data_IF_210634886165
#
_entry.id   IF_210634886165
#
_cell.length_a   1.000
_cell.length_b   1.000
_cell.length_c   1.000
_cell.angle_alpha   90.00
_cell.angle_beta   90.00
_cell.angle_gamma   90.00
#
_symmetry.space_group_name_H-M   'P 1'
#
loop_
_entity.id
_entity.type
_entity.pdbx_description
1 polymer ?
#
# COMPACT_ATOMS: atom_id res chain seq x y z
N UNK A 1 58.53 45.43 -34.70
CA UNK A 1 58.23 44.30 -35.17
C UNK A 1 57.68 43.04 -34.47
N UNK A 2 56.50 42.83 -34.85
CA UNK A 2 55.33 41.91 -34.13
C UNK A 2 55.97 40.48 -34.55
N UNK A 3 55.09 39.06 -33.96
CA UNK A 3 55.08 39.03 -32.79
C UNK A 3 55.22 37.54 -31.98
N UNK A 4 54.39 37.03 -30.82
CA UNK A 4 54.60 35.60 -30.47
C UNK A 4 53.98 34.63 -30.94
N UNK A 5 54.01 33.56 -30.28
CA UNK A 5 53.41 32.29 -30.07
C UNK A 5 54.22 30.83 -31.12
N UNK A 6 54.14 30.02 -29.55
CA UNK A 6 54.33 28.43 -29.94
C UNK A 6 53.19 28.35 -29.61
N UNK A 7 51.97 27.56 -30.12
CA UNK A 7 51.03 27.13 -29.70
C UNK A 7 51.50 25.76 -29.18
N UNK A 8 50.61 25.13 -28.41
CA UNK A 8 50.19 23.86 -27.84
C UNK A 8 49.61 23.16 -28.50
N UNK A 9 49.83 21.96 -28.74
CA UNK A 9 49.26 21.05 -29.72
C UNK A 9 48.10 20.15 -28.47
N UNK A 10 46.68 20.53 -28.54
CA UNK A 10 45.67 20.44 -28.27
C UNK A 10 45.19 18.65 -28.39
N UNK A 11 45.38 18.00 -28.29
CA UNK A 11 45.09 16.25 -28.63
C UNK A 11 43.70 16.15 -28.41
N UNK A 12 42.84 16.27 -29.67
CA UNK A 12 41.17 16.04 -29.11
C UNK A 12 41.18 14.26 -28.86
N UNK A 13 40.34 14.47 -27.74
CA UNK A 13 39.58 13.01 -27.37
C UNK A 13 38.48 13.42 -28.08
N UNK A 14 38.17 12.45 -28.99
CA UNK A 14 36.58 12.41 -29.70
C UNK A 14 35.79 11.31 -28.62
N UNK A 15 34.89 12.25 -27.74
CA UNK A 15 34.29 11.14 -26.75
C UNK A 15 33.00 10.78 -27.77
N UNK A 16 33.05 9.45 -27.75
CA UNK A 16 31.87 8.93 -28.61
C UNK A 16 30.95 8.78 -27.00
N UNK A 17 29.90 9.76 -27.30
CA UNK A 17 29.10 10.14 -26.42
C UNK A 17 27.70 8.84 -27.21
N UNK A 18 27.94 7.12 -25.89
CA UNK A 18 26.85 6.52 -26.34
C UNK A 18 25.73 7.33 -26.09
N UNK A 19 25.16 7.92 -27.06
CA UNK A 19 23.30 8.57 -26.74
C UNK A 19 22.10 7.33 -26.37
N UNK A 20 22.27 7.26 -25.43
CA UNK A 20 21.33 6.70 -24.30
C UNK A 20 19.68 6.91 -25.06
N UNK A 21 19.24 6.22 -25.64
CA UNK A 21 17.83 6.92 -26.27
C UNK A 21 16.91 7.84 -25.10
N UNK A 22 16.90 8.88 -25.15
CA UNK A 22 15.60 9.37 -23.97
C UNK A 22 14.23 9.32 -24.44
N UNK A 23 14.11 8.23 -23.31
CA UNK A 23 12.98 8.00 -23.37
C UNK A 23 11.94 9.07 -23.20
N UNK A 24 10.86 9.52 -24.06
CA UNK A 24 10.33 10.68 -24.39
C UNK A 24 9.76 10.49 -22.74
N UNK A 25 9.48 11.53 -22.17
CA UNK A 25 8.89 11.67 -20.54
C UNK A 25 7.36 12.29 -20.97
N UNK A 26 6.73 11.24 -21.15
CA UNK A 26 4.99 11.45 -21.33
C UNK A 26 4.93 10.80 -20.18
N UNK A 27 4.31 11.77 -19.41
CA UNK A 27 3.44 10.83 -17.81
C UNK A 27 2.12 10.07 -18.32
N UNK A 28 2.18 8.66 -18.16
CA UNK A 28 1.09 7.97 -17.88
C UNK A 28 -0.45 9.44 -17.57
N UNK A 29 -1.17 9.07 -18.40
CA UNK A 29 -2.54 9.37 -18.28
C UNK A 29 -2.99 9.07 -16.75
N UNK A 30 -3.58 9.52 -16.39
CA UNK A 30 -4.39 9.75 -15.22
C UNK A 30 -5.46 8.72 -14.82
N UNK A 31 -5.91 8.20 -13.74
CA UNK A 31 -6.57 6.96 -13.77
C UNK A 31 -8.28 7.82 -13.97
N UNK A 32 -8.19 8.93 -13.39
CA UNK A 32 -10.04 10.02 -13.76
C UNK A 32 -9.98 9.87 -15.22
N UNK A 33 -8.94 9.79 -16.43
CA UNK A 33 -9.00 9.93 -17.74
C UNK A 33 -8.54 8.46 -18.54
N UNK A 34 -8.51 7.65 -17.85
CA UNK A 34 -8.15 6.29 -18.62
C UNK A 34 -9.17 5.16 -18.16
N UNK A 35 -9.97 4.70 -19.36
CA UNK A 35 -10.92 3.85 -19.80
C UNK A 35 -10.32 2.31 -18.77
N UNK A 36 -9.15 1.99 -18.54
CA UNK A 36 -9.02 1.23 -17.88
C UNK A 36 -9.16 1.23 -16.84
N UNK A 37 -9.41 2.23 -15.97
CA UNK A 37 -10.26 2.42 -14.44
C UNK A 37 -11.27 2.05 -14.08
N UNK A 38 -12.10 2.86 -16.03
CA UNK A 38 -13.55 2.36 -15.15
C UNK A 38 -14.50 1.83 -15.05
N UNK A 39 -15.15 1.19 -14.49
CA UNK A 39 -16.36 0.11 -13.99
C UNK A 39 -16.91 -0.08 -15.31
N UNK A 40 -17.15 -1.39 -15.62
CA UNK A 40 -18.11 -1.74 -17.05
C UNK A 40 -19.56 -2.14 -16.77
N UNK A 41 -20.16 -1.08 -17.77
CA UNK A 41 -22.06 -1.24 -17.49
C UNK A 41 -22.13 -2.75 -17.36
N UNK A 42 -21.30 -3.86 -17.49
CA UNK A 42 -21.87 -5.44 -17.52
C UNK A 42 -21.25 -6.18 -16.05
N UNK A 43 -20.53 -5.17 -15.28
CA UNK A 43 -19.65 -5.60 -14.44
C UNK A 43 -20.33 -6.99 -13.32
N UNK A 44 -21.93 -6.98 -13.30
CA UNK A 44 -22.65 -7.56 -12.77
C UNK A 44 -22.49 -9.12 -13.09
N UNK A 45 -21.92 -9.27 -14.63
CA UNK A 45 -22.33 -10.48 -14.98
C UNK A 45 -21.13 -11.33 -14.92
N UNK A 46 -19.94 -10.80 -14.11
CA UNK A 46 -18.68 -11.50 -13.83
C UNK A 46 -18.73 -11.88 -12.49
N UNK A 47 -18.13 -12.81 -11.80
CA UNK A 47 -18.02 -13.57 -10.85
C UNK A 47 -16.69 -12.36 -9.91
N UNK A 48 -16.76 -12.70 -8.80
CA UNK A 48 -15.27 -11.88 -7.94
C UNK A 48 -14.01 -12.60 -8.40
N UNK A 49 -12.98 -11.81 -8.67
CA UNK A 49 -11.79 -11.80 -8.83
C UNK A 49 -11.56 -12.27 -10.58
N UNK A 50 -12.93 -12.25 -11.41
CA UNK A 50 -12.52 -12.27 -12.85
C UNK A 50 -11.92 -10.84 -13.39
N UNK A 51 -10.58 -11.40 -14.33
CA UNK A 51 -10.00 -10.40 -15.05
C UNK A 51 -10.53 -10.05 -16.03
N UNK A 52 -10.96 -8.80 -16.20
CA UNK A 52 -11.80 -7.76 -17.22
C UNK A 52 -11.09 -7.29 -18.41
N UNK A 53 -9.78 -6.44 -17.98
CA UNK A 53 -8.74 -6.54 -19.16
C UNK A 53 -7.21 -6.46 -18.60
N UNK A 54 -6.39 -6.42 -19.17
CA UNK A 54 -4.82 -5.86 -18.59
C UNK A 54 -4.00 -5.72 -20.04
N UNK A 55 -3.23 -4.90 -19.08
CA UNK A 55 -1.88 -4.48 -19.95
C UNK A 55 -0.74 -4.63 -19.43
N UNK A 56 0.33 -3.84 -20.24
CA UNK A 56 1.50 -3.34 -19.81
C UNK A 56 1.62 -2.37 -19.32
N UNK A 57 1.71 -1.27 -17.66
CA UNK A 57 1.87 -0.48 -17.65
C UNK A 57 2.17 0.78 -18.57
N UNK A 58 1.90 1.40 -18.74
CA UNK A 58 1.86 2.63 -19.90
C UNK A 58 3.07 3.26 -19.66
N UNK A 59 3.88 3.65 -18.78
CA UNK A 59 5.47 3.95 -18.32
C UNK A 59 6.03 2.57 -17.99
N UNK A 60 7.38 2.26 -17.59
CA UNK A 60 7.75 1.55 -16.70
C UNK A 60 7.97 1.62 -15.47
N UNK A 61 7.64 0.90 -14.22
CA UNK A 61 7.60 1.26 -12.90
C UNK A 61 8.96 1.28 -12.10
N UNK A 62 8.93 2.54 -11.15
CA UNK A 62 9.64 3.16 -10.94
C UNK A 62 9.65 3.87 -9.75
N UNK A 63 11.08 3.61 -9.14
CA UNK A 63 11.40 4.04 -8.10
C UNK A 63 11.04 5.88 -7.26
N UNK A 64 10.80 6.30 -6.48
CA UNK A 64 10.37 7.13 -6.47
C UNK A 64 9.79 8.26 -7.72
N UNK A 65 9.17 7.23 -8.65
CA UNK A 65 8.67 7.75 -10.04
C UNK A 65 9.89 8.37 -10.76
N UNK A 66 11.19 8.00 -11.05
CA UNK A 66 12.03 8.72 -11.52
C UNK A 66 13.04 7.91 -11.35
N UNK A 67 13.37 6.69 -11.45
CA UNK A 67 13.99 5.55 -11.35
C UNK A 67 13.73 4.14 -12.40
N UNK A 68 13.36 3.95 -13.23
CA UNK A 68 12.78 2.68 -13.58
C UNK A 68 13.74 1.35 -13.20
N UNK A 69 12.63 0.68 -12.56
CA UNK A 69 13.53 -0.82 -11.97
C UNK A 69 13.53 -1.85 -13.02
N UNK A 70 14.40 -2.53 -13.08
CA UNK A 70 14.42 -3.38 -14.15
C UNK A 70 13.77 -4.64 -13.74
N UNK A 71 12.84 -4.64 -14.10
CA UNK A 71 12.07 -6.38 -13.96
C UNK A 71 11.37 -6.92 -14.74
N UNK A 72 11.62 -8.18 -14.64
CA UNK A 72 11.54 -9.25 -16.28
C UNK A 72 10.44 -8.57 -16.88
N UNK A 73 8.92 -8.99 -16.00
CA UNK A 73 8.00 -8.25 -16.84
C UNK A 73 6.82 -7.53 -15.45
N UNK A 74 6.01 -7.20 -15.96
CA UNK A 74 4.71 -6.12 -15.39
C UNK A 74 3.51 -5.99 -16.19
N UNK A 75 2.53 -5.83 -15.17
CA UNK A 75 1.42 -6.21 -15.71
C UNK A 75 0.35 -4.90 -14.87
N UNK A 76 -0.68 -4.81 -15.58
CA UNK A 76 -1.66 -4.56 -14.53
C UNK A 76 -2.99 -4.82 -15.19
N UNK A 77 -3.91 -5.17 -14.33
CA UNK A 77 -4.79 -6.27 -14.45
C UNK A 77 -6.22 -5.58 -13.73
N UNK A 78 -7.00 -5.23 -14.91
CA UNK A 78 -8.58 -4.70 -14.39
C UNK A 78 -8.95 -5.94 -13.67
N UNK A 79 -9.85 -5.79 -12.70
CA UNK A 79 -10.57 -7.46 -12.36
C UNK A 79 -11.60 -7.02 -11.46
N UNK A 80 -12.59 -7.74 -11.88
CA UNK A 80 -13.94 -7.38 -10.80
C UNK A 80 -13.82 -7.85 -9.22
N UNK A 81 -14.00 -7.32 -8.97
CA UNK A 81 -14.41 -6.67 -6.92
C UNK A 81 -15.87 -6.53 -6.32
N UNK A 82 -15.87 -6.41 -4.96
CA UNK A 82 -17.23 -5.50 -4.63
C UNK A 82 -16.97 -4.72 -4.13
N UNK A 83 -17.48 -3.57 -3.97
CA UNK A 83 -17.77 -2.24 -2.74
C UNK A 83 -17.97 -2.13 -1.87
N UNK A 84 -17.81 -1.34 -0.73
CA UNK A 84 -18.26 -1.69 0.68
C UNK A 84 -19.41 -2.26 1.26
N UNK A 85 -20.51 -2.34 0.22
CA UNK A 85 -21.57 -3.09 0.35
C UNK A 85 -22.24 -4.62 -0.09
N UNK A 86 -21.09 -5.12 -0.76
CA UNK A 86 -21.37 -6.12 -1.72
C UNK A 86 -21.28 -6.09 -3.09
N UNK A 87 -21.26 -4.74 -2.95
CA UNK A 87 -22.26 -4.49 -5.14
C UNK A 87 -21.16 -4.82 -5.64
N UNK A 88 -20.79 -5.19 -6.78
CA UNK A 88 -20.07 -5.42 -7.77
C UNK A 88 -19.35 -3.91 -8.63
N UNK A 89 -18.12 -3.90 -8.45
CA UNK A 89 -17.25 -2.88 -8.91
C UNK A 89 -16.24 -3.12 -9.57
N UNK A 90 -14.88 -2.38 -10.03
CA UNK A 90 -14.25 -2.96 -10.69
C UNK A 90 -13.23 -2.27 -10.32
N UNK A 91 -11.84 -2.99 -10.05
CA UNK A 91 -10.47 -2.15 -9.37
C UNK A 91 -9.32 -2.86 -10.36
N UNK A 92 -8.10 -2.26 -10.31
CA UNK A 92 -6.82 -2.58 -10.48
C UNK A 92 -5.88 -2.72 -10.00
N UNK A 93 -5.50 -3.96 -10.46
CA UNK A 93 -4.01 -4.27 -9.63
C UNK A 93 -2.41 -4.16 -10.77
N UNK A 94 -1.36 -4.19 -9.80
CA UNK A 94 0.20 -4.31 -10.71
C UNK A 94 0.50 -5.34 -10.01
N UNK A 95 1.01 -6.56 -11.19
CA UNK A 95 1.66 -7.47 -10.71
C UNK A 95 2.89 -7.40 -11.26
N UNK A 96 4.14 -7.46 -10.84
CA UNK A 96 5.64 -7.41 -10.47
C UNK A 96 6.02 -8.60 -10.87
N UNK A 97 7.20 -9.14 -11.61
CA UNK A 97 7.53 -10.24 -12.08
C UNK A 97 9.08 -9.98 -11.86
N UNK A 98 9.97 -10.23 -11.16
CA UNK A 98 10.98 -10.91 -10.89
C UNK A 98 11.85 -11.33 -12.25
N UNK A 99 13.18 -11.31 -12.20
CA UNK A 99 13.93 -12.31 -12.86
C UNK A 99 14.12 -13.92 -12.11
N UNK A 100 14.28 -15.00 -12.50
CA UNK A 100 14.01 -15.96 -11.86
C UNK A 100 13.30 -16.17 -11.25
N UNK A 101 11.59 -15.74 -11.38
CA UNK A 101 10.81 -15.80 -10.40
C UNK A 101 9.97 -17.26 -9.87
N UNK A 102 10.12 -17.42 -8.81
CA UNK A 102 9.26 -18.56 -8.49
C UNK A 102 7.94 -18.13 -8.21
N UNK A 103 7.38 -18.67 -9.66
CA UNK A 103 5.78 -18.57 -9.95
C UNK A 103 5.49 -19.28 -8.93
N UNK A 104 5.51 -19.73 -7.50
CA UNK A 104 4.25 -20.88 -6.82
C UNK A 104 4.22 -19.65 -6.13
N UNK A 105 5.25 -18.53 -5.44
CA UNK A 105 5.24 -17.67 -4.67
C UNK A 105 4.32 -16.15 -4.92
N UNK A 106 3.41 -15.90 -4.33
CA UNK A 106 2.94 -14.47 -4.46
C UNK A 106 3.01 -13.70 -3.35
N UNK A 107 3.42 -12.84 -3.13
CA UNK A 107 3.37 -11.52 -2.06
C UNK A 107 1.98 -10.61 -2.48
N UNK A 108 0.97 -10.56 -1.42
CA UNK A 108 -0.11 -9.40 -1.73
C UNK A 108 0.45 -8.05 -1.30
N UNK A 109 0.65 -7.20 -1.59
CA UNK A 109 1.39 -6.08 -1.29
C UNK A 109 0.36 -4.60 -1.03
N UNK A 110 -0.28 -4.84 0.18
CA UNK A 110 -0.78 -3.13 0.42
C UNK A 110 0.00 -2.01 0.73
N UNK A 111 -0.28 -0.92 0.10
CA UNK A 111 0.20 0.40 -0.37
C UNK A 111 -0.36 1.15 0.81
N UNK A 112 0.05 2.20 1.60
CA UNK A 112 -0.24 2.97 2.36
C UNK A 112 -0.47 4.34 1.53
N UNK A 113 -1.79 4.04 0.77
CA UNK A 113 -2.37 5.18 -0.40
C UNK A 113 -2.32 6.14 0.90
N UNK A 114 -3.81 6.02 1.80
CA UNK A 114 -4.16 7.10 2.47
C UNK A 114 -4.47 8.79 1.96
N UNK A 115 -5.16 8.24 0.78
CA UNK A 115 -5.84 9.32 -0.03
C UNK A 115 -7.61 9.43 -0.67
N UNK A 116 -7.85 10.20 -0.88
CA UNK A 116 -9.24 10.18 -1.41
C UNK A 116 -9.15 10.80 -2.72
N UNK A 117 -8.42 10.37 -3.72
CA UNK A 117 -7.76 11.13 -5.36
C UNK A 117 -7.45 9.58 -5.98
N UNK A 118 -8.51 9.43 -6.69
CA UNK A 118 -7.85 8.12 -7.69
C UNK A 118 -7.00 8.49 -8.33
N UNK A 119 -6.43 9.73 -8.55
CA UNK A 119 -4.79 9.60 -8.69
C UNK A 119 -3.57 9.03 -8.21
N UNK A 120 -4.01 8.85 -7.09
CA UNK A 120 -3.45 7.94 -6.13
C UNK A 120 -3.06 6.50 -6.06
N UNK A 121 -3.73 6.26 -6.80
CA UNK A 121 -4.00 4.44 -7.04
C UNK A 121 -2.65 4.09 -7.48
N UNK A 122 -1.89 3.18 -6.69
CA UNK A 122 -1.07 2.23 -6.67
C UNK A 122 -0.52 1.61 -8.01
N UNK A 123 -1.45 1.30 -9.02
CA UNK A 123 -1.15 1.19 -10.01
C UNK A 123 -0.44 2.21 -11.21
N UNK A 124 -0.81 3.50 -10.70
CA UNK A 124 -0.46 4.91 -11.54
C UNK A 124 0.74 5.48 -10.66
N UNK A 125 0.85 5.71 -9.20
CA UNK A 125 1.82 6.10 -8.75
C UNK A 125 2.96 5.36 -8.24
N UNK A 126 2.90 3.75 -8.98
CA UNK A 126 4.60 3.52 -8.99
C UNK A 126 5.48 3.50 -10.86
N UNK A 127 4.13 3.90 -11.37
CA UNK A 127 4.82 4.40 -12.74
C UNK A 127 6.22 5.71 -12.62
N UNK A 128 6.64 5.48 -13.73
CA UNK A 128 7.92 6.61 -14.24
C UNK A 128 6.95 7.91 -14.58
N UNK A 129 7.37 8.94 -13.86
CA UNK A 129 6.69 10.37 -14.21
C UNK A 129 5.31 10.64 -13.97
N UNK A 130 4.65 9.46 -12.97
CA UNK A 130 3.32 9.79 -12.74
C UNK A 130 3.34 10.86 -11.76
N UNK A 131 2.10 11.87 -12.11
CA UNK A 131 1.67 12.95 -11.35
C UNK A 131 1.63 12.42 -9.58
N UNK A 132 2.06 13.70 -9.03
CA UNK A 132 2.36 13.07 -7.61
C UNK A 132 0.98 13.59 -6.81
N UNK A 133 0.01 14.39 -7.39
CA UNK A 133 -1.23 14.51 -6.79
C UNK A 133 -0.96 15.69 -5.67
N UNK A 134 0.05 17.37 -6.40
CA UNK A 134 0.77 17.98 -4.83
C UNK A 134 1.93 17.57 -4.59
N UNK A 135 2.71 18.41 -3.81
CA UNK A 135 4.10 18.18 -3.41
C UNK A 135 4.43 16.61 -2.59
N UNK A 136 5.25 16.66 -3.27
CA UNK A 136 6.04 14.87 -2.74
C UNK A 136 4.59 13.82 -2.62
N UNK A 137 3.42 13.97 -3.02
CA UNK A 137 2.30 13.68 -2.33
C UNK A 137 2.17 11.94 -2.85
N UNK A 138 2.55 11.32 -3.61
CA UNK A 138 2.62 9.83 -4.29
C UNK A 138 3.81 9.44 -3.40
N UNK A 139 5.40 9.89 -2.42
CA UNK A 139 6.74 9.52 -2.05
C UNK A 139 6.25 8.31 -1.55
N UNK A 140 5.56 8.20 -0.68
CA UNK A 140 5.02 6.84 0.32
C UNK A 140 5.16 5.78 -0.27
N UNK A 141 4.28 6.06 -1.07
CA UNK A 141 3.76 5.03 -2.39
C UNK A 141 4.75 4.57 -2.95
N UNK A 142 5.53 5.43 -3.22
CA UNK A 142 6.96 5.17 -4.44
C UNK A 142 7.88 4.32 -3.25
N UNK A 143 8.06 5.21 -2.17
CA UNK A 143 9.11 4.42 -1.59
C UNK A 143 8.81 2.94 -1.12
N UNK A 144 7.59 2.21 -0.26
CA UNK A 144 7.09 1.32 -0.73
C UNK A 144 7.82 0.13 -1.49
N UNK A 145 8.12 0.82 -2.75
CA UNK A 145 8.38 -0.13 -3.78
C UNK A 145 9.74 -0.41 -3.34
N UNK A 146 10.26 0.14 -2.60
CA UNK A 146 11.50 -0.80 -1.89
C UNK A 146 11.13 -1.62 -0.89
N UNK A 147 10.47 -2.31 -0.42
CA UNK A 147 9.75 -3.41 0.17
C UNK A 147 9.39 -4.21 -0.29
N UNK A 148 8.71 -4.01 -1.29
CA UNK A 148 8.35 -4.92 -2.41
C UNK A 148 9.53 -5.14 -3.25
N UNK A 149 10.28 -4.55 -3.80
CA UNK A 149 11.73 -5.26 -4.21
C UNK A 149 12.60 -6.06 -3.30
N UNK A 150 12.50 -5.81 -1.99
CA UNK A 150 12.95 -6.69 -0.89
C UNK A 150 12.17 -8.13 -1.13
N UNK A 151 10.64 -8.17 -1.77
CA UNK A 151 10.18 -9.73 -1.45
C UNK A 151 10.14 -9.98 -2.98
N UNK A 152 10.85 -9.18 -4.45
CA UNK A 152 10.96 -9.32 -5.46
C UNK A 152 12.04 -10.45 -5.20
N UNK A 153 13.42 -9.87 -4.57
CA UNK A 153 14.73 -10.63 -4.34
C UNK A 153 14.68 -11.89 -3.88
N UNK A 154 12.58 -12.43 -3.43
CA UNK A 154 12.93 -13.41 -3.07
C UNK A 154 12.70 -14.21 -4.07
N UNK A 155 12.42 -14.00 -4.99
CA UNK A 155 11.91 -14.30 -6.26
C UNK A 155 10.80 -14.42 -6.39
N UNK A 156 10.15 -13.97 -5.42
CA UNK A 156 8.37 -13.89 -5.39
C UNK A 156 7.66 -13.22 -6.40
N UNK A 157 6.78 -13.37 -6.83
CA UNK A 157 5.87 -12.42 -7.78
C UNK A 157 5.35 -11.33 -6.85
N UNK A 158 5.37 -10.54 -7.12
CA UNK A 158 4.60 -9.86 -5.79
C UNK A 158 3.27 -8.55 -6.48
N UNK A 159 2.21 -8.59 -5.90
CA UNK A 159 1.01 -7.87 -6.50
C UNK A 159 0.54 -6.75 -5.75
N UNK A 160 0.38 -5.62 -6.17
CA UNK A 160 -0.18 -4.27 -5.41
C UNK A 160 -1.39 -4.01 -5.87
N UNK A 161 -2.78 -4.40 -5.69
CA UNK A 161 -4.12 -3.87 -5.68
C UNK A 161 -4.37 -2.33 -5.58
N UNK A 162 -5.54 -1.81 -6.02
CA UNK A 162 -5.71 -0.26 -5.87
C UNK A 162 -6.91 -0.49 -4.70
N UNK A 163 -6.52 -1.44 -3.59
CA UNK A 163 -7.85 -1.55 -2.56
C UNK A 163 -8.52 -0.72 -1.93
N UNK A 164 -8.25 0.65 -2.38
CA UNK A 164 -9.17 2.12 -2.29
C UNK A 164 -10.09 1.85 -3.26
N UNK A 165 -10.34 1.01 -4.76
CA UNK A 165 -11.03 1.45 -5.53
C UNK A 165 -11.31 2.24 -6.38
N UNK A 166 -12.13 2.13 -7.68
CA UNK A 166 -11.83 3.29 -8.47
C UNK A 166 -12.39 4.81 -7.81
N UNK A 167 -12.91 5.02 -7.00
CA UNK A 167 -13.23 6.07 -6.24
C UNK A 167 -12.54 6.52 -5.09
N UNK A 168 -11.34 5.75 -5.01
CA UNK A 168 -10.29 6.59 -3.65
C UNK A 168 -11.24 6.51 -2.57
N UNK A 169 -11.59 4.98 -2.09
CA UNK A 169 -12.42 5.62 -1.12
C UNK A 169 -11.81 4.67 0.32
N UNK A 170 -10.32 5.45 0.81
CA UNK A 170 -9.93 5.52 1.65
C UNK A 170 -10.72 5.29 3.47
N UNK A 171 -10.37 4.01 4.07
CA UNK A 171 -10.67 3.76 5.18
C UNK A 171 -12.69 3.29 4.93
N UNK A 172 -12.94 2.41 3.55
CA UNK A 172 -13.98 2.09 3.52
C UNK A 172 -13.10 0.40 3.16
N UNK A 173 -13.22 -0.40 4.47
CA UNK A 173 -12.30 -1.48 5.25
C UNK A 173 -12.86 -2.88 4.15
N UNK A 174 -14.09 -2.96 3.89
CA UNK A 174 -14.34 -4.19 4.03
C UNK A 174 -14.33 -3.81 1.98
N UNK A 175 -13.89 -3.17 1.34
CA UNK A 175 -13.98 -2.98 -0.01
C UNK A 175 -12.67 -2.78 0.03
N UNK A 176 -11.44 -2.54 1.04
CA UNK A 176 -10.32 -2.95 1.05
C UNK A 176 -10.24 -4.63 0.90
N UNK A 177 -10.81 -4.98 1.60
CA UNK A 177 -10.53 -6.47 2.08
C UNK A 177 -11.02 -7.12 0.73
N UNK A 178 -12.01 -6.89 0.12
CA UNK A 178 -12.72 -7.71 -1.27
C UNK A 178 -11.63 -7.37 -2.34
N UNK A 179 -11.12 -6.23 -2.80
CA UNK A 179 -10.17 -5.93 -3.66
C UNK A 179 -9.09 -6.77 -3.33
N UNK A 180 -8.24 -6.88 -2.29
CA UNK A 180 -7.10 -7.42 -1.80
C UNK A 180 -7.32 -9.12 -2.29
N UNK A 181 -8.54 -9.50 -2.09
CA UNK A 181 -8.71 -10.89 -1.80
C UNK A 181 -8.91 -10.91 -3.44
N UNK A 182 -9.75 -10.45 -4.26
CA UNK A 182 -10.23 -10.31 -5.60
C UNK A 182 -9.04 -10.26 -6.21
N UNK A 183 -8.25 -9.42 -6.15
CA UNK A 183 -6.79 -9.24 -6.75
C UNK A 183 -5.95 -10.49 -6.71
N UNK A 184 -5.81 -10.99 -5.76
CA UNK A 184 -5.22 -12.61 -5.54
C UNK A 184 -5.67 -13.49 -6.44
N UNK A 185 -7.20 -13.78 -6.51
CA UNK A 185 -8.49 -14.70 -7.30
C UNK A 185 -7.07 -13.98 -8.52
N UNK A 186 -7.87 -12.47 -9.47
CA UNK A 186 -7.13 -12.03 -10.42
C UNK A 186 -5.90 -12.20 -10.52
N UNK A 187 -4.92 -12.11 -10.20
CA UNK A 187 -3.20 -12.75 -9.87
C UNK A 187 -3.23 -14.04 -10.43
N UNK A 188 -3.70 -15.58 -9.21
CA UNK A 188 -4.12 -16.43 -9.98
C UNK A 188 -4.68 -16.88 -11.19
N UNK A 189 -5.47 -16.44 -11.74
CA UNK A 189 -6.48 -16.47 -13.05
C UNK A 189 -5.23 -16.17 -14.29
N UNK A 190 -4.46 -15.18 -13.72
CA UNK A 190 -3.12 -14.32 -15.34
C UNK A 190 -2.33 -15.58 -15.69
N UNK A 191 -2.55 -16.73 -15.35
CA UNK A 191 -1.37 -17.59 -15.24
C UNK A 191 -0.84 -17.69 -16.82
N UNK A 192 -1.86 -17.46 -17.91
CA UNK A 192 -1.22 -17.55 -19.50
C UNK A 192 -0.40 -16.53 -19.64
N UNK A 193 -0.16 -15.29 -18.64
CA UNK A 193 0.20 -14.21 -19.41
C UNK A 193 1.35 -13.74 -17.94
N UNK A 194 1.09 -13.87 -16.95
CA UNK A 194 1.76 -13.54 -15.93
C UNK A 194 3.07 -14.62 -15.50
N UNK A 195 2.65 -15.72 -16.32
CA UNK A 195 3.56 -17.21 -15.17
C UNK A 195 3.07 -17.57 -13.96
N UNK A 196 2.33 -16.89 -13.30
CA UNK A 196 1.99 -17.15 -11.72
C UNK A 196 1.10 -18.84 -11.51
N UNK A 197 1.47 -19.60 -10.72
CA UNK A 197 1.23 -20.48 -10.66
C UNK A 197 0.03 -20.82 -10.75
N UNK A 198 -1.30 -21.71 -11.43
CA UNK A 198 -2.80 -21.84 -11.06
C UNK A 198 -2.95 -22.14 -9.21
N UNK A 199 -1.85 -22.51 -8.46
CA UNK A 199 -1.94 -22.83 -7.16
C UNK A 199 -1.22 -22.17 -6.27
N UNK A 200 -0.70 -20.94 -6.15
CA UNK A 200 0.32 -20.11 -5.50
C UNK A 200 0.02 -20.14 -3.84
N UNK A 201 1.42 -20.15 -3.46
CA UNK A 201 1.53 -20.18 -1.91
C UNK A 201 1.13 -18.75 -1.73
N UNK A 202 0.82 -17.76 -0.93
CA UNK A 202 0.19 -16.58 -1.08
C UNK A 202 0.25 -16.00 0.52
N UNK A 203 1.33 -15.18 0.61
CA UNK A 203 1.85 -14.11 1.84
C UNK A 203 0.82 -12.83 1.38
N UNK A 204 0.62 -12.28 2.38
CA UNK A 204 0.18 -10.28 2.74
C UNK A 204 1.11 -10.14 3.51
N UNK A 205 0.99 -8.50 2.70
CA UNK A 205 1.86 -7.82 3.89
C UNK A 205 1.46 -6.35 3.44
N UNK A 206 0.99 -5.47 4.52
CA UNK A 206 1.18 -3.78 4.50
C UNK A 206 1.02 -3.36 6.19
N UNK A 207 1.88 -2.25 5.56
CA UNK A 207 2.07 -1.31 6.75
C UNK A 207 1.36 -0.16 6.99
N UNK A 208 0.99 0.70 8.17
CA UNK A 208 -0.13 1.80 8.63
C UNK A 208 -1.03 1.39 7.41
N UNK A 209 -1.76 2.46 6.66
CA UNK A 209 -2.80 2.20 5.86
C UNK A 209 -3.23 0.76 5.08
N UNK A 210 -1.71 0.81 4.90
CA UNK A 210 -2.01 -0.98 3.92
C UNK A 210 -1.97 -1.77 4.87
N UNK A 211 -1.87 -1.73 6.15
CA UNK A 211 -1.78 -2.86 7.34
C UNK A 211 -3.29 -2.78 7.46
N UNK A 212 -4.61 -1.89 7.14
CA UNK A 212 -5.64 -1.81 7.26
C UNK A 212 -6.31 -2.99 6.19
N UNK A 213 -6.06 -2.72 4.92
CA UNK A 213 -6.15 -3.20 4.06
C UNK A 213 -5.84 -4.73 4.28
N UNK A 214 -4.81 -5.31 4.63
CA UNK A 214 -4.28 -6.78 4.54
C UNK A 214 -5.08 -7.28 5.90
N UNK A 215 -5.51 -6.38 6.64
CA UNK A 215 -6.45 -6.93 7.94
C UNK A 215 -7.38 -7.33 7.20
N UNK A 216 -8.36 -6.35 6.74
CA UNK A 216 -9.53 -6.58 6.86
C UNK A 216 -9.94 -8.00 5.84
N UNK A 217 -8.60 -7.99 4.52
CA UNK A 217 -8.74 -9.24 4.03
C UNK A 217 -9.09 -10.34 4.59
N UNK A 218 -7.76 -10.41 5.79
CA UNK A 218 -7.33 -11.34 6.76
C UNK A 218 -8.93 -11.93 7.00
N UNK A 219 -9.74 -10.53 7.72
CA UNK A 219 -11.04 -10.92 8.29
C UNK A 219 -11.86 -11.76 7.74
N UNK A 220 -11.52 -11.16 6.31
CA UNK A 220 -12.62 -11.88 5.21
C UNK A 220 -12.34 -12.91 4.31
N UNK A 221 -11.34 -13.47 4.60
CA UNK A 221 -10.57 -14.40 3.77
C UNK A 221 -12.13 -15.96 4.10
N UNK A 222 -11.97 -15.93 5.29
CA UNK A 222 -12.57 -17.62 5.74
C UNK A 222 -14.27 -17.49 5.33
N UNK A 223 -15.02 -15.93 5.29
CA UNK A 223 -16.24 -15.92 4.58
C UNK A 223 -16.25 -15.99 3.26
N UNK A 224 -15.65 -15.42 2.75
CA UNK A 224 -15.09 -14.59 1.33
C UNK A 224 -14.86 -14.95 0.36
N UNK A 225 -13.35 -15.90 0.67
CA UNK A 225 -12.37 -16.36 -0.16
C UNK A 225 -11.92 -17.67 0.72
N UNK A 226 -12.33 -18.32 1.07
CA UNK A 226 -12.36 -19.81 1.38
C UNK A 226 -11.19 -20.37 0.55
N UNK A 227 -11.30 -20.78 -0.67
CA UNK A 227 -10.29 -21.40 -1.50
C UNK A 227 -8.83 -20.85 -1.74
N UNK A 228 -8.31 -19.80 -1.24
CA UNK A 228 -7.56 -19.24 -1.44
C UNK A 228 -6.47 -20.02 -0.56
N UNK A 229 -5.15 -20.25 -0.67
CA UNK A 229 -3.87 -20.56 -0.50
C UNK A 229 -3.40 -19.31 0.32
N UNK A 230 -3.61 -18.82 1.50
CA UNK A 230 -2.93 -17.35 2.16
C UNK A 230 -1.98 -18.43 3.29
N UNK A 231 -0.90 -18.17 3.20
CA UNK A 231 -0.08 -18.87 4.37
C UNK A 231 -0.30 -18.32 5.37
N UNK A 232 0.12 -16.57 5.69
CA UNK A 232 -0.10 -16.16 6.39
C UNK A 232 -0.16 -14.42 6.21
N UNK A 233 -0.23 -13.70 7.16
CA UNK A 233 -0.22 -12.10 7.02
C UNK A 233 0.99 -10.92 8.24
N UNK A 234 1.74 -10.37 7.03
CA UNK A 234 2.05 -9.34 7.88
C UNK A 234 1.43 -7.94 8.04
N UNK A 235 1.28 -7.58 9.35
CA UNK A 235 0.24 -6.82 9.72
C UNK A 235 1.24 -5.16 10.65
N UNK A 236 1.57 -4.24 9.86
CA UNK A 236 2.67 -3.37 10.42
C UNK A 236 2.57 -2.09 10.69
N UNK A 237 2.57 -1.35 12.04
CA UNK A 237 2.23 -0.16 12.42
C UNK A 237 0.38 -0.09 12.21
N UNK A 238 -0.36 -1.53 12.89
CA UNK A 238 -1.34 -1.17 12.71
C UNK A 238 -2.73 -0.65 13.30
N UNK A 239 -3.50 -0.13 12.45
CA UNK A 239 -4.36 1.29 13.00
C UNK A 239 -5.56 0.56 12.87
N UNK A 240 -6.17 -0.24 13.85
CA UNK A 240 -7.63 -0.18 14.34
C UNK A 240 -8.69 0.26 14.35
N UNK A 241 -8.52 1.86 14.97
CA UNK A 241 -9.72 2.74 15.49
C UNK A 241 -10.03 4.04 15.09
N UNK A 242 -10.48 3.69 14.06
CA UNK A 242 -10.78 5.41 13.31
C UNK A 242 -10.94 6.62 13.84
N UNK A 243 -11.62 6.54 15.25
CA UNK A 243 -12.20 7.54 16.33
C UNK A 243 -10.79 7.82 16.75
N UNK A 244 -9.82 7.08 17.21
CA UNK A 244 -8.92 6.87 18.19
C UNK A 244 -7.75 7.95 17.55
N UNK A 245 -7.71 7.46 16.33
CA UNK A 245 -6.52 8.03 15.37
C UNK A 245 -6.81 9.80 14.75
N UNK A 246 -7.70 9.84 14.83
CA UNK A 246 -8.89 11.73 14.70
C UNK A 246 -8.13 12.22 15.86
N UNK A 247 -8.55 11.60 16.98
CA UNK A 247 -8.57 12.00 18.17
C UNK A 247 -6.69 12.17 18.39
N UNK A 248 -5.99 10.89 17.94
CA UNK A 248 -4.48 10.94 18.29
C UNK A 248 -3.76 12.15 17.34
N UNK A 249 -4.28 12.48 16.25
CA UNK A 249 -3.55 13.40 15.46
C UNK A 249 -3.93 14.61 15.01
N UNK A 250 -5.82 15.05 15.11
CA UNK A 250 -5.82 16.33 15.50
C UNK A 250 -4.76 17.38 16.31
N UNK A 251 -4.58 18.61 15.18
CA UNK A 251 -3.32 19.35 15.56
C UNK A 251 -2.28 19.02 15.38
N UNK A 252 -1.71 18.03 15.25
CA UNK A 252 -0.66 17.24 15.21
C UNK A 252 -0.07 17.23 13.98
N UNK A 253 1.19 16.81 13.81
CA UNK A 253 2.36 17.13 12.58
C UNK A 253 1.31 16.02 11.21
N UNK A 254 0.52 14.91 12.08
CA UNK A 254 0.00 13.75 10.60
C UNK A 254 -1.48 14.96 11.05
N UNK A 255 -2.10 15.99 11.42
CA UNK A 255 -3.68 16.05 11.04
C UNK A 255 -4.24 15.91 9.55
N UNK A 256 -3.47 15.73 8.91
CA UNK A 256 -3.82 15.72 7.19
C UNK A 256 -4.32 14.57 6.35
N UNK A 257 -3.95 13.76 7.49
CA UNK A 257 -4.51 11.93 7.04
C UNK A 257 -6.09 12.31 7.71
N UNK A 258 -6.54 13.44 8.59
CA UNK A 258 -8.10 12.75 8.88
C UNK A 258 -9.07 13.81 7.43
N UNK A 259 -8.31 14.76 6.92
CA UNK A 259 -10.11 14.98 5.69
C UNK A 259 -9.72 14.17 4.73
N UNK A 260 -8.53 13.59 3.94
CA UNK A 260 -8.91 12.02 2.94
C UNK A 260 -9.66 11.36 3.70
N UNK A 261 -9.02 10.46 4.72
CA UNK A 261 -10.32 9.87 5.83
C UNK A 261 -11.81 10.07 5.72
N UNK A 262 -11.95 11.39 5.99
CA UNK A 262 -13.39 11.90 5.53
C UNK A 262 -13.94 11.61 4.40
N UNK A 263 -12.93 12.20 3.40
CA UNK A 263 -13.69 12.54 2.15
C UNK A 263 -13.73 10.93 1.47
N UNK A 264 -12.95 9.79 1.36
CA UNK A 264 -12.48 8.67 0.77
C UNK A 264 -13.60 7.54 1.43
N UNK A 265 -13.94 7.76 3.14
CA UNK A 265 -14.91 6.71 3.48
C UNK A 265 -16.51 7.63 2.69
N UNK A 266 -16.73 9.05 2.29
CA UNK A 266 -18.05 9.55 2.27
C UNK A 266 -17.83 9.34 0.56
N UNK A 267 -17.10 8.70 -0.17
CA UNK A 267 -17.05 7.69 -1.32
C UNK A 267 -18.15 6.79 -1.42
N UNK A 268 -18.20 5.77 -0.19
CA UNK A 268 -19.10 4.61 -0.05
C UNK A 268 -20.36 4.94 0.65
N UNK A 269 -20.73 6.26 1.28
CA UNK A 269 -21.42 6.55 2.24
C UNK A 269 -21.90 8.02 1.97
N UNK A 270 -23.05 7.75 1.03
CA UNK A 270 -23.76 9.09 0.91
C UNK A 270 -24.24 10.34 1.49
N UNK A 271 -24.61 9.57 2.85
CA UNK A 271 -25.11 10.14 3.97
C UNK A 271 -23.99 10.93 4.44
N UNK A 272 -22.65 9.95 4.68
CA UNK A 272 -21.45 11.29 4.67
C UNK A 272 -21.16 12.27 4.28
N UNK A 273 -21.15 12.03 3.20
CA UNK A 273 -21.12 12.74 1.78
C UNK A 273 -21.54 14.28 2.19
N UNK A 274 -22.94 14.23 2.09
CA UNK A 274 -23.77 15.27 2.66
C UNK A 274 -23.82 15.65 3.75
N UNK A 275 -23.68 15.02 5.35
CA UNK A 275 -23.19 15.49 6.33
C UNK A 275 -22.25 16.59 6.30
N UNK A 276 -20.78 15.96 5.57
CA UNK A 276 -19.05 16.25 5.37
C UNK A 276 -19.87 17.81 4.58
N UNK A 277 -20.15 17.60 3.54
CA UNK A 277 -20.68 18.78 2.83
C UNK A 277 -21.32 20.29 3.25
N UNK A 278 -22.32 19.78 4.23
CA UNK A 278 -22.92 20.87 5.53
C UNK A 278 -22.22 20.86 6.74
N UNK A 279 -21.23 20.31 6.91
CA UNK A 279 -20.54 20.54 8.77
C UNK A 279 -19.19 21.03 8.00
N UNK A 280 -18.89 21.28 6.40
CA UNK A 280 -17.29 22.00 6.74
C UNK A 280 -17.90 23.44 7.28
N UNK A 281 -16.98 24.19 8.10
CA UNK A 281 -17.08 26.05 7.85
C UNK A 281 -17.02 26.51 6.40
N UNK A 282 -17.57 27.49 6.12
CA UNK A 282 -17.37 28.20 4.99
C UNK A 282 -16.17 28.19 4.22
N UNK A 283 -15.22 29.10 5.32
CA UNK A 283 -13.71 29.20 5.05
C UNK A 283 -12.71 28.24 4.80
N UNK A 284 -13.29 26.91 4.83
CA UNK A 284 -12.65 26.05 4.76
C UNK A 284 -12.76 24.91 3.72
N UNK A 285 -13.87 25.10 2.74
CA UNK A 285 -14.46 24.58 2.22
C UNK A 285 -13.35 24.09 0.98
N UNK A 286 -13.03 24.95 0.44
CA UNK A 286 -12.01 25.01 -0.66
C UNK A 286 -10.95 24.16 -0.13
N UNK A 287 -10.49 24.04 0.74
CA UNK A 287 -9.13 23.39 1.55
C UNK A 287 -9.40 22.10 1.30
N UNK A 288 -10.84 21.89 1.60
CA UNK A 288 -11.11 20.35 1.82
C UNK A 288 -11.63 20.00 0.67
N UNK A 289 -12.12 20.76 -0.84
CA UNK A 289 -12.55 20.49 -2.16
C UNK A 289 -10.66 19.65 -2.78
N UNK A 290 -10.02 20.63 -2.22
CA UNK A 290 -8.55 19.88 -2.59
C UNK A 290 -7.87 18.96 -2.46
N UNK A 291 -8.73 18.29 -1.67
CA UNK A 291 -7.68 16.95 -1.07
C UNK A 291 -8.44 16.02 -2.28
N UNK A 292 -9.67 16.04 -2.55
CA UNK A 292 -9.69 15.29 -3.97
C UNK A 292 -9.09 15.05 -4.87
N UNK A 293 -7.70 16.13 -5.01
CA UNK A 293 -7.12 16.33 -6.13
C UNK A 293 -5.33 16.36 -5.13
N UNK A 294 -5.27 15.47 -4.20
CA UNK A 294 -4.39 16.09 -3.54
C UNK A 294 -3.92 14.31 -2.91
N UNK A 295 -2.69 13.65 -2.94
CA UNK A 295 -1.93 12.50 -2.40
C UNK A 295 -1.72 12.62 -0.68
N UNK A 296 -1.43 11.24 -0.32
CA UNK A 296 -1.09 11.31 1.01
C UNK A 296 -0.38 12.55 1.58
N UNK A 297 1.09 12.61 0.85
CA UNK A 297 2.20 13.67 1.49
C UNK A 297 1.45 15.16 1.11
N UNK A 298 0.96 15.45 0.32
CA UNK A 298 0.74 16.80 0.05
C UNK A 298 -0.87 17.04 1.00
N UNK A 299 -1.89 16.47 1.39
CA UNK A 299 -2.16 16.45 2.67
C UNK A 299 -1.80 16.32 3.82
N UNK A 300 -0.91 15.97 4.07
CA UNK A 300 -0.12 16.09 5.55
C UNK A 300 -0.07 17.61 5.41
N UNK A 301 0.93 17.79 4.35
CA UNK A 301 1.46 19.54 4.49
C UNK A 301 0.29 20.22 4.51
N UNK A 302 -0.92 20.54 3.90
CA UNK A 302 -1.97 21.30 3.74
C UNK A 302 -2.75 21.33 5.26
N UNK A 303 -2.51 20.27 5.99
CA UNK A 303 -3.62 20.39 7.31
C UNK A 303 -1.84 20.05 8.19
N UNK A 304 -0.36 20.60 8.24
CA UNK A 304 0.70 20.26 8.98
C UNK A 304 0.04 21.13 10.68
N UNK A 305 -0.42 20.33 11.54
CA UNK A 305 -0.01 21.32 12.93
C UNK A 305 -1.46 22.07 13.52
N UNK A 306 -2.85 21.70 12.43
CA UNK A 306 -3.91 22.05 12.11
C UNK A 306 -5.02 21.39 13.09
N UNK A 307 -6.10 22.41 13.81
CA UNK A 307 -7.30 22.07 14.69
C UNK A 307 -8.43 21.11 13.04
N UNK A 308 -7.96 20.01 12.37
CA UNK A 308 -9.01 20.17 11.50
C UNK A 308 -10.53 19.77 11.98
N UNK A 309 -10.30 18.87 13.05
CA UNK A 309 -11.72 18.92 13.29
C UNK A 309 -12.71 20.38 14.15
N UNK A 310 -11.92 20.88 14.27
CA UNK A 310 -11.95 22.31 14.90
C UNK A 310 -12.88 23.52 13.42
N UNK A 311 -12.60 22.65 11.94
CA UNK A 311 -12.85 23.31 10.88
C UNK A 311 -14.04 22.62 10.33
N UNK A 312 -15.19 21.94 11.28
CA UNK A 312 -16.18 21.57 11.52
C UNK A 312 -17.07 22.44 11.90
N UNK A 313 -18.37 22.81 11.60
CA UNK A 313 -18.77 23.91 12.59
C UNK A 313 -19.44 23.61 13.83
N UNK A 314 -19.67 21.54 14.30
CA UNK A 314 -20.30 20.72 15.23
C UNK A 314 -19.10 19.68 15.03
N UNK A 315 -18.17 19.98 15.59
CA UNK A 315 -17.00 18.41 15.85
C UNK A 315 -17.89 16.91 16.16
N UNK A 316 -18.76 17.23 17.18
CA UNK A 316 -20.00 16.11 17.63
C UNK A 316 -20.50 15.08 16.23
N UNK A 317 -20.47 15.95 15.09
CA UNK A 317 -20.78 14.77 14.10
C UNK A 317 -19.78 13.98 13.87
N UNK A 318 -18.29 13.97 14.24
CA UNK A 318 -17.56 12.83 14.19
C UNK A 318 -18.02 11.82 15.29
N UNK A 319 -18.86 12.28 15.60
CA UNK A 319 -19.31 10.80 17.37
C UNK A 319 -20.09 10.91 17.88
N UNK A 320 -21.58 11.00 16.44
CA UNK A 320 -22.67 11.19 16.64
C UNK A 320 -23.01 10.13 15.75
N UNK A 321 -24.76 9.42 15.12
CA UNK A 321 -25.01 8.72 14.37
C UNK A 321 -25.21 10.18 13.34
N UNK A 322 -25.36 9.27 11.74
CA UNK A 322 -24.77 8.10 11.67
C UNK A 322 -23.19 7.63 11.49
N UNK A 323 -22.70 8.91 11.53
CA UNK A 323 -20.88 8.87 11.30
C UNK A 323 -20.33 7.99 12.34
N UNK A 324 -20.99 7.68 13.71
CA UNK A 324 -20.12 6.90 14.41
C UNK A 324 -20.52 5.19 14.43
N UNK A 325 -22.02 5.07 13.68
CA UNK A 325 -22.04 3.34 13.50
C UNK A 325 -21.06 3.31 11.91
N UNK A 326 -20.79 4.19 11.57
CA UNK A 326 -20.03 4.25 9.75
C UNK A 326 -18.42 4.19 9.98
N UNK A 327 -18.50 4.21 11.72
CA UNK A 327 -16.89 4.35 11.19
C UNK A 327 -16.36 2.80 12.53
N UNK A 328 -17.46 3.07 13.30
CA UNK A 328 -17.14 1.70 14.01
C UNK A 328 -17.41 0.46 12.77
N UNK A 329 -18.06 0.29 11.92
CA UNK A 329 -18.36 -0.56 11.10
C UNK A 329 -17.28 -0.71 9.89
N UNK A 330 -16.51 0.15 9.76
CA UNK A 330 -15.32 0.35 9.11
C UNK A 330 -14.43 -0.33 9.99
N UNK A 331 -14.07 -0.28 11.41
CA UNK A 331 -12.82 -0.42 12.26
C UNK A 331 -12.59 -1.76 12.36
N UNK A 332 -11.63 -1.79 12.20
CA UNK A 332 -11.00 -3.84 12.66
C UNK A 332 -11.49 -4.36 13.66
N UNK A 333 -11.78 -5.59 14.18
CA UNK A 333 -11.61 -6.65 14.84
C UNK A 333 -13.54 -7.26 14.70
N UNK A 334 -14.03 -7.57 13.44
CA UNK A 334 -15.00 -7.81 13.10
C UNK A 334 -14.89 -9.33 13.08
N UNK A 335 -14.25 -9.96 12.73
CA UNK A 335 -13.99 -11.18 12.49
C UNK A 335 -12.34 -11.88 12.81
N UNK A 336 -11.84 -12.81 13.47
CA UNK A 336 -10.77 -13.50 14.12
C UNK A 336 -10.45 -14.02 12.37
N UNK A 337 -9.19 -13.95 12.18
CA UNK A 337 -8.71 -14.52 11.01
C UNK A 337 -8.34 -15.81 11.64
N UNK A 338 -8.67 -16.76 10.46
CA UNK A 338 -8.18 -18.37 10.05
C UNK A 338 -6.83 -18.69 9.60
N UNK A 339 -6.21 -17.46 9.08
CA UNK A 339 -4.85 -17.64 8.76
C UNK A 339 -3.55 -17.28 10.10
N UNK A 340 -2.41 -17.77 10.06
CA UNK A 340 -1.33 -16.83 11.27
C UNK A 340 -1.35 -15.49 10.74
N UNK A 341 -0.84 -14.58 11.64
CA UNK A 341 -0.75 -13.25 11.59
C UNK A 341 0.59 -13.20 12.31
N UNK A 342 1.51 -11.95 11.88
CA UNK A 342 2.69 -11.14 12.42
C UNK A 342 2.45 -9.84 12.43
N UNK A 343 2.24 -9.49 13.39
CA UNK A 343 1.44 -8.11 14.06
C UNK A 343 2.60 -7.25 14.35
N UNK A 344 3.25 -5.98 13.96
CA UNK A 344 4.64 -5.22 14.96
C UNK A 344 3.75 -3.98 14.70
N UNK A 345 3.89 -3.41 16.23
CA UNK A 345 3.11 -2.16 16.79
C UNK A 345 4.50 -1.11 17.06
N UNK A 346 4.69 -0.12 17.34
CA UNK A 346 5.75 0.61 18.07
C UNK A 346 4.64 0.95 19.35
N UNK A 347 5.15 1.12 20.23
CA UNK A 347 5.06 1.52 21.60
C UNK A 347 4.51 3.21 21.70
N UNK A 348 5.44 3.66 21.04
CA UNK A 348 5.48 5.23 21.22
C UNK A 348 5.04 5.57 19.57
N UNK A 349 4.24 4.71 18.72
CA UNK A 349 3.19 5.38 17.95
C UNK A 349 2.61 6.89 18.21
N UNK A 350 2.20 7.97 17.58
CA UNK A 350 2.10 8.61 17.35
C UNK A 350 0.56 8.99 16.93
N UNK A 351 -0.02 8.11 15.72
CA UNK A 351 -1.03 7.93 15.04
C UNK A 351 -2.10 7.05 15.53
N UNK A 352 -1.59 6.01 16.07
CA UNK A 352 -2.73 5.28 16.49
C UNK A 352 -2.21 4.72 18.08
N UNK A 353 -2.60 4.91 18.83
CA UNK A 353 -2.28 4.87 20.40
C UNK A 353 -2.22 2.91 19.87
N UNK A 354 -1.14 2.57 20.94
CA UNK A 354 -1.00 1.02 20.90
C UNK A 354 -2.10 0.06 21.96
N UNK A 355 -2.63 0.63 22.35
CA UNK A 355 -3.70 0.45 23.18
C UNK A 355 -4.73 -0.18 22.06
N UNK A 356 -4.92 0.09 21.10
CA UNK A 356 -5.88 -0.51 19.82
C UNK A 356 -5.29 -1.08 19.08
N UNK A 357 -4.33 -1.64 19.15
CA UNK A 357 -3.52 -2.82 18.56
C UNK A 357 -3.44 -4.11 19.67
N UNK A 358 -3.39 -3.63 20.32
CA UNK A 358 -3.44 -4.42 22.18
C UNK A 358 -4.57 -5.21 22.15
N UNK A 359 -5.68 -4.15 21.90
CA UNK A 359 -6.96 -5.08 22.32
C UNK A 359 -7.46 -5.55 20.50
N UNK A 360 -7.28 -5.31 19.79
CA UNK A 360 -7.59 -6.08 18.02
C UNK A 360 -6.72 -7.39 18.53
N UNK A 361 -5.39 -7.41 19.33
CA UNK A 361 -4.24 -9.03 18.99
C UNK A 361 -5.37 -10.17 19.94
N UNK A 362 -5.56 -8.74 21.51
CA UNK A 362 -6.29 -9.88 22.55
C UNK A 362 -7.96 -10.46 21.65
N UNK A 363 -8.66 -9.43 20.85
CA UNK A 363 -9.58 -10.31 20.16
C UNK A 363 -9.30 -11.18 18.99
N UNK A 364 -8.38 -10.73 18.05
CA UNK A 364 -8.01 -12.17 17.61
C UNK A 364 -7.52 -13.64 18.03
N UNK A 365 -6.86 -13.27 19.14
CA UNK A 365 -6.62 -14.88 20.02
C UNK A 365 -7.48 -14.82 20.69
N UNK A 366 -8.63 -14.50 21.10
CA UNK A 366 -9.69 -15.15 21.68
C UNK A 366 -10.53 -15.89 20.77
N UNK A 367 -10.82 -15.41 19.57
CA UNK A 367 -11.09 -16.02 18.56
C UNK A 367 -10.24 -17.38 17.82
N UNK A 368 -9.10 -17.23 18.48
CA UNK A 368 -8.33 -18.24 18.00
C UNK A 368 -7.18 -18.26 16.46
N UNK A 369 -7.31 -17.26 16.29
CA UNK A 369 -6.13 -16.57 15.52
C UNK A 369 -4.85 -16.94 16.03
N UNK A 370 -3.93 -17.31 15.14
CA UNK A 370 -2.46 -17.64 15.77
C UNK A 370 -1.87 -16.48 14.90
N UNK A 371 -1.62 -15.34 16.50
CA UNK A 371 -0.80 -14.10 15.82
C UNK A 371 0.65 -14.26 17.15
N UNK A 372 1.90 -13.70 16.29
CA UNK A 372 3.19 -13.19 16.75
C UNK A 372 3.06 -11.81 16.77
N UNK A 373 2.60 -11.25 18.33
CA UNK A 373 2.88 -9.67 18.18
C UNK A 373 3.92 -8.97 18.72
N UNK A 374 4.83 -8.34 18.18
CA UNK A 374 6.08 -7.80 18.26
C UNK A 374 5.46 -6.16 18.82
N UNK A 375 5.63 -5.84 20.26
CA UNK A 375 5.87 -4.67 20.21
C UNK A 375 7.48 -3.85 20.45
N UNK A 376 7.05 -2.34 19.89
CA UNK A 376 8.66 -2.21 19.30
C UNK A 376 8.74 -0.91 20.53
N UNK A 377 9.86 -0.56 21.67
CA UNK A 377 9.79 0.11 22.56
C UNK A 377 10.58 1.15 21.78
N UNK A 378 11.71 1.55 20.90
CA UNK A 378 12.32 2.45 20.42
C UNK A 378 12.35 2.87 19.07
N UNK A 379 11.07 2.83 18.75
CA UNK A 379 10.49 3.32 16.94
C UNK A 379 9.09 4.54 17.58
N UNK A 380 8.96 5.09 16.04
CA UNK A 380 7.81 5.78 16.11
C UNK A 380 6.60 4.87 15.20
N UNK A 381 5.92 5.65 14.60
CA UNK A 381 5.31 5.12 13.75
C UNK A 381 5.83 4.84 12.03
N UNK A 382 6.47 6.29 11.85
CA UNK A 382 7.18 6.06 10.81
C UNK A 382 8.58 5.75 10.39
N UNK A 383 9.28 5.39 11.95
CA UNK A 383 10.52 4.72 11.71
C UNK A 383 10.30 3.19 12.11
N UNK A 384 9.39 2.73 12.42
CA UNK A 384 8.92 1.20 12.64
C UNK A 384 9.19 0.34 10.97
N UNK A 385 8.07 1.79 10.04
CA UNK A 385 8.05 1.50 8.97
C UNK A 385 9.33 0.66 8.16
N UNK A 386 10.55 0.79 8.16
CA UNK A 386 11.70 0.37 8.11
C UNK A 386 12.53 -0.32 9.00
N UNK A 387 12.88 -0.29 10.56
CA UNK A 387 12.94 -0.68 11.34
C UNK A 387 12.41 -2.28 11.51
N UNK A 388 10.98 -2.37 11.38
CA UNK A 388 10.32 -3.53 11.49
C UNK A 388 9.88 -4.51 10.19
N UNK A 389 10.68 -3.80 9.24
CA UNK A 389 10.43 -4.79 7.69
C UNK A 389 10.82 -5.89 7.00
N UNK A 390 12.40 -5.80 7.96
CA UNK A 390 13.03 -7.48 7.88
C UNK A 390 12.83 -8.45 8.59
N UNK A 391 11.80 -7.84 9.65
CA UNK A 391 11.80 -9.28 10.45
C UNK A 391 10.18 -9.70 10.04
N UNK A 392 9.41 -9.03 9.32
CA UNK A 392 8.19 -8.92 8.98
C UNK A 392 8.49 -10.26 7.30
N UNK A 393 9.36 -9.47 6.49
CA UNK A 393 9.91 -10.13 5.74
C UNK A 393 10.63 -11.55 5.81
N UNK A 394 11.59 -11.95 6.68
CA UNK A 394 11.89 -13.16 7.63
C UNK A 394 10.42 -14.08 7.74
N UNK A 395 9.88 -13.39 8.32
CA UNK A 395 8.01 -14.10 8.94
C UNK A 395 7.44 -14.53 7.64
N UNK A 396 7.52 -13.66 6.16
CA UNK A 396 6.91 -14.05 5.42
C UNK A 396 7.32 -14.88 4.75
N UNK A 397 8.97 -15.09 4.25
CA UNK A 397 9.21 -16.17 3.75
C UNK A 397 9.46 -17.42 4.84
N UNK A 398 9.58 -17.87 6.17
CA UNK A 398 9.63 -19.01 6.68
C UNK A 398 8.22 -19.51 6.56
N UNK A 399 7.00 -18.75 6.53
CA UNK A 399 5.81 -19.46 6.62
C UNK A 399 5.02 -19.30 5.08
N UNK A 400 5.55 -18.52 3.86
CA UNK A 400 5.27 -19.30 2.73
C UNK A 400 5.99 -20.15 2.49
N UNK A 401 7.16 -20.66 3.10
CA UNK A 401 7.75 -22.06 2.75
C UNK A 401 7.42 -23.31 3.72
N UNK A 402 6.20 -23.02 4.08
CA UNK A 402 5.55 -23.70 4.84
C UNK A 402 6.02 -23.92 6.17
N UNK A 403 7.10 -23.46 7.01
CA UNK A 403 7.20 -23.57 8.10
C UNK A 403 6.21 -23.24 9.13
N UNK A 404 5.75 -23.71 10.29
CA UNK A 404 5.62 -23.77 11.27
C UNK A 404 5.21 -21.94 11.89
N UNK A 405 3.80 -21.50 11.31
CA UNK A 405 3.86 -20.17 11.91
C UNK A 405 3.52 -20.48 13.39
N UNK A 406 3.28 -19.35 14.15
CA UNK A 406 3.05 -19.57 15.70
C UNK A 406 2.32 -20.24 16.46
N UNK A 407 2.37 -21.46 17.13
CA UNK A 407 1.67 -22.03 17.51
C UNK A 407 0.19 -21.83 18.62
N UNK A 408 1.26 -20.51 18.98
CA UNK A 408 -0.17 -19.99 20.10
C UNK A 408 -0.09 -19.05 19.81
N UNK A 409 -0.85 -17.70 20.06
CA UNK A 409 -0.86 -16.43 20.15
C UNK A 409 0.43 -16.04 21.51
N UNK A 410 1.30 -15.40 20.90
CA UNK A 410 2.41 -14.41 21.40
C UNK A 410 2.87 -13.14 20.75
N UNK A 411 2.15 -12.35 22.44
CA UNK A 411 3.00 -11.06 22.58
C UNK A 411 4.61 -10.59 23.36
N UNK A 412 5.31 -10.25 22.34
CA UNK A 412 6.53 -9.56 22.66
C UNK A 412 6.77 -8.15 22.67
N UNK A 413 7.45 -7.50 23.83
CA UNK A 413 8.06 -6.25 24.08
C UNK A 413 9.51 -6.55 23.45
N UNK A 414 9.82 -5.76 22.46
CA UNK A 414 10.87 -5.89 21.90
C UNK A 414 11.93 -4.48 21.91
N UNK A 415 13.51 -4.77 22.21
CA UNK A 415 13.89 -3.27 22.53
C UNK A 415 13.87 -2.31 21.01
N UNK A 416 14.25 -3.27 19.63
CA UNK A 416 13.94 -2.62 18.91
C UNK A 416 13.92 -3.90 17.82
N UNK A 417 13.20 -4.12 16.73
CA UNK A 417 12.76 -5.26 15.72
C UNK A 417 14.53 -5.38 15.01
N UNK A 418 15.32 -3.74 14.83
CA UNK A 418 16.58 -3.95 14.15
C UNK A 418 17.40 -4.76 14.76
N UNK A 419 17.03 -5.07 16.15
CA UNK A 419 18.26 -6.05 16.76
C UNK A 419 17.65 -7.12 16.57
N UNK A 420 17.09 -7.52 15.87
CA UNK A 420 16.56 -9.23 15.34
C UNK A 420 17.62 -9.50 14.12
N UNK A 421 18.70 -10.63 15.01
CA UNK A 421 19.89 -10.93 13.46
C UNK A 421 19.47 -11.16 12.14
N UNK A 422 17.83 -12.06 12.67
CA UNK A 422 17.55 -12.65 11.25
C UNK A 422 16.75 -11.64 10.70
N UNK A 423 16.03 -10.59 11.25
CA UNK A 423 15.60 -9.49 10.60
C UNK A 423 16.96 -8.63 10.06
N UNK A 424 17.63 -8.28 10.37
CA UNK A 424 18.86 -7.39 10.14
C UNK A 424 19.56 -7.84 9.35
N UNK A 425 19.73 -8.88 8.94
CA UNK A 425 20.87 -10.27 7.90
C UNK A 425 19.40 -9.51 6.59
N UNK A 426 18.63 -10.29 6.77
CA UNK A 426 17.24 -10.14 5.20
C UNK A 426 17.24 -8.75 4.86
N UNK A 427 16.95 -8.04 5.59
CA UNK A 427 16.73 -6.37 5.26
C UNK A 427 18.15 -5.91 5.16
N UNK A 428 19.11 -5.66 5.54
CA UNK A 428 20.59 -5.22 5.27
C UNK A 428 20.61 -5.34 3.54
N UNK A 429 20.41 -7.12 3.90
CA UNK A 429 21.01 -7.86 2.46
C UNK A 429 19.62 -6.70 1.13
N UNK A 430 18.52 -7.09 1.57
CA UNK A 430 17.13 -6.87 0.48
C UNK A 430 17.29 -5.11 0.03
N UNK A 431 18.04 -4.13 1.06
CA UNK A 431 17.93 -2.81 0.97
C UNK A 431 19.46 -2.45 0.26
N UNK A 432 20.48 -3.36 0.46
CA UNK A 432 21.87 -3.23 -0.09
C UNK A 432 21.08 -3.54 -1.71
N UNK A 433 20.61 -4.61 -2.14
CA UNK A 433 20.35 -5.06 -3.39
C UNK A 433 18.95 -4.05 -3.93
N UNK A 434 18.30 -3.49 -3.48
CA UNK A 434 17.05 -2.86 -3.50
C UNK A 434 18.20 -1.65 -4.17
N UNK A 435 19.00 -1.06 -3.35
CA UNK A 435 19.66 0.38 -3.38
C UNK A 435 20.94 -0.10 -4.65
N UNK A 436 21.35 -1.00 -4.85
CA UNK A 436 21.77 -1.42 -6.54
C UNK A 436 21.14 -1.66 -7.39
N UNK A 437 19.55 -2.20 -6.89
CA UNK A 437 18.80 -2.07 -8.59
C UNK A 437 18.69 -0.67 -9.15
N UNK A 438 18.70 0.14 -7.85
CA UNK A 438 18.27 1.57 -8.49
C UNK A 438 19.89 2.25 -9.51
N UNK A 439 20.45 1.46 -9.41
CA UNK A 439 21.91 1.82 -10.37
C UNK A 439 21.60 0.74 -11.63
N UNK A 440 20.29 0.43 -11.52
CA UNK A 440 19.86 -0.36 -13.37
C UNK A 440 20.08 -2.23 -13.24
N UNK A 441 20.65 -2.36 -12.40
CA UNK A 441 20.67 -3.95 -11.87
C UNK A 441 19.20 -4.69 -11.83
N UNK A 442 19.14 -6.05 -12.71
CA UNK A 442 17.97 -7.33 -13.07
C UNK A 442 17.61 -7.27 -11.32
N UNK A 443 16.22 -6.98 -10.74
CA UNK A 443 15.57 -7.32 -9.69
C UNK A 443 15.01 -8.80 -9.77
N UNK A 444 15.38 -9.18 -8.65
CA UNK A 444 15.13 -10.82 -8.70
C UNK A 444 16.69 -11.83 -7.93
N UNK A 445 16.23 -12.78 -7.23
CA UNK A 445 17.40 -13.45 -7.17
C UNK A 445 18.54 -13.69 -7.74
N UNK A 446 19.81 -13.70 -6.94
CA UNK A 446 21.17 -13.66 -7.82
C UNK A 446 21.37 -15.28 -8.20
N UNK A 447 21.04 -16.19 -7.07
CA UNK A 447 20.70 -17.87 -7.96
C UNK A 447 19.43 -18.03 -7.54
N UNK A 448 19.09 -19.35 -8.76
CA UNK A 448 17.78 -19.83 -8.92
C UNK A 448 17.78 -21.23 -8.36
#
# INVERSE_FOLDING_TARGET
MFPRFILLSVAALSTLGLSVPVQERQQPILPTEDSFYKVPDNINDYPPGTIIDFRKPPSPIAAFGVSPVNLKDTWQISYRTNDNFGKALSTVLTVLVPYKADFTKVLSYQVAEDAAYAGCAPSYALQFASATGGPLGTIVTQAELLLMEAALEQGWVVIAPDHEGPDAAYLANKLAGYATLDGIRAATNSANFTGISKNPTVGMWGYSGGSIASAAAAELQQSYAPELRIAGAALGGTVPNITSVIKSINKGPLAGIIPPGMIGLSNQYPILKLGLDAAVKPEYKDKFDAVGKQCFVADVLSFLGQDVVGMLKDPAILTQEPAKSILDENALGKHSPSIPLFIYKSIQDEVSPIKDTDDLVKFYCSGGTRVQYDRDLLSEHGSLAIIGAGKALAWLKDIMNGRNGPSQCKTSNVASSLLDLRGSITLSAALIEALVDLVGKPVGPIIG
#
